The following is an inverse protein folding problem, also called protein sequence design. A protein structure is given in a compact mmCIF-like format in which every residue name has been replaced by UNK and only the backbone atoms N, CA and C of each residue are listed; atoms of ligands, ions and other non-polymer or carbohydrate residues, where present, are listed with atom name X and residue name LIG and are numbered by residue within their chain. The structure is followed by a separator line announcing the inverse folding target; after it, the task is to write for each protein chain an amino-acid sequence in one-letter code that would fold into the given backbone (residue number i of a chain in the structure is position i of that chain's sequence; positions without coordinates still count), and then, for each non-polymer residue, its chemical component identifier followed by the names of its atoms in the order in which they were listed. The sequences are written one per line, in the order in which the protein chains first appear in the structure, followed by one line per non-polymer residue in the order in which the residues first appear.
data_IF_648680147282
#
_entry.id   IF_648680147282
#
_cell.length_a   1.000
_cell.length_b   1.000
_cell.length_c   1.000
_cell.angle_alpha   90.00
_cell.angle_beta   90.00
_cell.angle_gamma   90.00
#
_symmetry.space_group_name_H-M   'P 1'
#
loop_
_entity.id
_entity.type
_entity.pdbx_description
1 polymer ?
#
# COMPACT_ATOMS: atom_id res chain seq x y z
N UNK A 1 -28.84 -11.29 -31.58
CA UNK A 1 -27.88 -10.46 -30.31
C UNK A 1 -27.78 -9.07 -31.60
N UNK A 2 -28.34 -8.08 -31.02
CA UNK A 2 -28.15 -6.70 -31.69
C UNK A 2 -26.74 -6.24 -32.04
N UNK A 3 -26.05 -6.25 -33.26
CA UNK A 3 -24.67 -5.65 -33.45
C UNK A 3 -24.51 -4.61 -32.62
N UNK A 4 -25.36 -3.25 -32.24
CA UNK A 4 -24.77 -2.68 -31.06
C UNK A 4 -24.41 -3.42 -29.67
N UNK A 5 -25.61 -3.86 -28.98
CA UNK A 5 -25.45 -4.56 -27.81
C UNK A 5 -24.00 -5.67 -27.55
N UNK A 6 -23.84 -6.06 -28.91
CA UNK A 6 -22.73 -6.90 -29.09
C UNK A 6 -21.15 -6.09 -28.91
N UNK A 7 -21.28 -4.61 -29.35
CA UNK A 7 -19.97 -4.11 -29.48
C UNK A 7 -20.09 -3.73 -27.62
N UNK A 8 -21.13 -2.68 -27.14
CA UNK A 8 -21.22 -2.18 -26.08
C UNK A 8 -20.85 -3.42 -25.02
N UNK A 9 -20.64 -4.72 -25.19
CA UNK A 9 -20.52 -5.82 -24.79
C UNK A 9 -18.60 -6.19 -24.26
N UNK A 10 -18.47 -6.01 -25.90
CA UNK A 10 -17.26 -6.11 -26.16
C UNK A 10 -15.93 -4.95 -25.54
N UNK A 11 -16.65 -3.46 -25.20
CA UNK A 11 -16.27 -2.60 -25.11
C UNK A 11 -15.96 -2.52 -23.51
N UNK A 12 -16.99 -3.42 -22.79
CA UNK A 12 -17.28 -3.48 -21.12
C UNK A 12 -16.02 -4.26 -20.81
N UNK A 13 -16.44 -5.38 -21.62
CA UNK A 13 -15.05 -6.63 -21.68
C UNK A 13 -13.96 -6.02 -21.38
N UNK A 14 -13.24 -5.37 -22.06
CA UNK A 14 -11.85 -4.83 -22.43
C UNK A 14 -11.94 -4.00 -21.28
N UNK A 15 -12.39 -2.82 -20.88
CA UNK A 15 -12.11 -1.73 -19.43
C UNK A 15 -12.46 -2.57 -18.46
N UNK A 16 -13.01 -4.09 -18.10
CA UNK A 16 -13.11 -4.43 -16.88
C UNK A 16 -12.08 -5.08 -16.94
N UNK A 17 -11.59 -5.66 -17.98
CA UNK A 17 -10.51 -6.74 -17.99
C UNK A 17 -9.05 -5.71 -17.60
N UNK A 18 -8.68 -4.53 -18.38
CA UNK A 18 -7.88 -3.75 -18.21
C UNK A 18 -7.97 -3.20 -16.47
N UNK A 19 -8.72 -2.72 -16.21
CA UNK A 19 -9.10 -2.25 -14.82
C UNK A 19 -8.81 -3.64 -13.59
N UNK A 20 -9.07 -4.83 -14.06
CA UNK A 20 -8.86 -6.34 -12.98
C UNK A 20 -7.40 -5.68 -12.82
N UNK A 21 -6.28 -5.41 -14.51
CA UNK A 21 -5.02 -6.27 -14.65
C UNK A 21 -4.26 -4.93 -13.49
N UNK A 22 -4.71 -3.44 -13.55
CA UNK A 22 -4.20 -2.75 -12.95
C UNK A 22 -4.46 -2.63 -11.25
N UNK A 23 -5.53 -3.26 -11.15
CA UNK A 23 -6.11 -3.30 -10.05
C UNK A 23 -5.16 -4.87 -8.72
N UNK A 24 -4.96 -5.84 -9.88
CA UNK A 24 -4.26 -6.75 -9.28
C UNK A 24 -2.65 -6.82 -8.79
N UNK A 25 -2.01 -5.79 -10.19
CA UNK A 25 -0.83 -4.86 -9.64
C UNK A 25 -0.83 -4.21 -8.24
N UNK A 26 -1.74 -3.28 -8.36
CA UNK A 26 -1.67 -2.63 -7.26
C UNK A 26 -2.05 -3.20 -5.44
N UNK A 27 -2.55 -4.12 -6.15
CA UNK A 27 -3.12 -4.85 -4.70
C UNK A 27 -1.22 -5.63 -4.19
N UNK A 28 -0.59 -6.29 -5.45
CA UNK A 28 0.99 -6.62 -5.40
C UNK A 28 1.60 -5.55 -4.71
N UNK A 29 1.46 -4.63 -4.92
CA UNK A 29 2.75 -3.35 -4.63
C UNK A 29 2.14 -3.35 -3.02
N UNK A 30 0.51 -2.97 -2.68
CA UNK A 30 0.32 -2.97 -1.64
C UNK A 30 0.94 -4.42 -0.27
N UNK A 31 0.78 -4.88 -0.55
CA UNK A 31 1.62 -6.53 0.00
C UNK A 31 3.33 -6.47 -0.15
N UNK A 32 3.71 -5.86 -1.22
CA UNK A 32 5.45 -5.59 -1.17
C UNK A 32 5.33 -4.45 0.12
N UNK A 33 4.63 -3.28 0.04
CA UNK A 33 4.90 -2.08 1.07
C UNK A 33 4.88 -2.57 2.40
N UNK A 34 3.35 -3.65 2.60
CA UNK A 34 2.79 -4.34 4.49
C UNK A 34 4.29 -5.10 4.38
N UNK A 35 5.26 -5.51 3.94
CA UNK A 35 6.12 -6.87 3.99
C UNK A 35 7.15 -5.98 4.42
N UNK A 36 7.75 -5.00 3.96
CA UNK A 36 8.51 -3.68 3.44
C UNK A 36 8.17 -3.31 5.26
N UNK A 37 6.84 -2.52 5.48
CA UNK A 37 6.42 -1.96 6.97
C UNK A 37 7.06 -3.13 7.94
N UNK A 38 6.43 -4.20 8.09
CA UNK A 38 6.43 -5.57 8.90
C UNK A 38 8.25 -5.20 9.07
N UNK A 39 8.69 -5.69 8.21
CA UNK A 39 10.58 -5.33 8.17
C UNK A 39 10.95 -4.86 9.05
N UNK A 40 11.23 -3.37 8.38
CA UNK A 40 10.96 -2.19 9.20
C UNK A 40 10.63 -1.94 10.77
N UNK A 41 9.54 -2.38 11.35
CA UNK A 41 9.18 -2.50 12.12
C UNK A 41 9.90 -3.50 13.11
N UNK A 42 10.37 -4.52 12.72
CA UNK A 42 11.33 -5.85 13.30
C UNK A 42 12.40 -4.94 13.41
N UNK A 43 13.33 -4.29 12.62
CA UNK A 43 14.50 -3.88 12.89
C UNK A 43 14.43 -2.58 14.17
N UNK A 44 13.51 -2.11 13.93
CA UNK A 44 13.09 -1.19 15.02
C UNK A 44 12.69 -1.75 16.44
N UNK A 45 11.94 -2.77 16.62
CA UNK A 45 12.13 -3.42 17.40
C UNK A 45 13.54 -4.09 18.15
N UNK A 46 14.59 -4.59 17.28
CA UNK A 46 15.23 -5.28 17.70
C UNK A 46 16.16 -4.09 18.40
N UNK A 47 16.58 -2.63 17.49
CA UNK A 47 16.98 -1.39 18.06
C UNK A 47 17.00 -1.29 19.45
N UNK A 48 15.41 -0.90 19.52
CA UNK A 48 15.12 -0.55 20.94
C UNK A 48 15.42 -1.57 22.21
N UNK A 49 15.54 -3.10 21.74
CA UNK A 49 15.94 -4.05 22.43
C UNK A 49 17.66 -4.35 23.10
N UNK A 50 17.77 -3.69 21.97
CA UNK A 50 20.05 -3.63 22.13
C UNK A 50 20.12 -2.23 22.32
N UNK A 51 19.50 -0.96 22.42
CA UNK A 51 19.66 0.15 23.40
C UNK A 51 19.30 0.01 24.46
N UNK A 52 18.34 -0.73 24.82
CA UNK A 52 17.76 -1.24 26.37
C UNK A 52 19.01 -1.94 27.06
N UNK A 53 19.34 -2.52 26.15
CA UNK A 53 20.88 -3.82 26.95
C UNK A 53 22.24 -3.07 27.46
N UNK A 54 22.10 -2.11 26.05
CA UNK A 54 23.45 -1.19 26.73
C UNK A 54 23.22 0.26 27.37
N UNK A 55 21.78 0.64 27.71
CA UNK A 55 21.55 1.60 28.69
C UNK A 55 21.89 1.04 29.82
N UNK A 56 21.66 -0.45 30.11
CA UNK A 56 21.87 -0.92 31.49
C UNK A 56 23.14 -0.98 31.81
N UNK A 57 24.14 -1.39 30.97
CA UNK A 57 25.28 -1.56 31.14
C UNK A 57 26.51 -0.08 31.14
N UNK A 58 25.89 0.58 30.82
CA UNK A 58 26.78 2.03 30.66
C UNK A 58 26.03 3.28 31.28
N UNK A 59 25.56 3.42 32.31
CA UNK A 59 24.86 4.20 32.97
C UNK A 59 25.62 5.57 32.81
N UNK A 60 25.68 6.53 32.32
CA UNK A 60 25.86 8.01 32.38
C UNK A 60 26.96 8.27 31.16
N UNK A 61 27.56 7.39 30.38
CA UNK A 61 28.22 8.04 29.25
C UNK A 61 27.84 8.77 27.96
N UNK A 62 28.20 9.67 27.28
CA UNK A 62 27.99 10.19 25.68
C UNK A 62 26.91 9.38 25.24
N UNK A 63 27.04 8.09 25.39
CA UNK A 63 26.41 7.21 24.52
C UNK A 63 24.93 7.23 24.92
N UNK A 64 24.48 7.48 26.62
CA UNK A 64 23.16 7.68 26.94
C UNK A 64 22.53 8.96 26.18
N UNK A 65 22.94 9.78 26.34
CA UNK A 65 22.28 10.90 25.08
C UNK A 65 22.00 10.60 23.70
N UNK A 66 22.76 9.48 23.23
CA UNK A 66 22.81 9.08 21.80
C UNK A 66 21.68 8.38 21.49
N UNK A 67 21.94 7.51 22.60
CA UNK A 67 20.18 6.26 22.95
C UNK A 67 18.88 7.03 23.00
N UNK A 68 18.70 7.91 23.85
CA UNK A 68 17.83 8.52 23.89
C UNK A 68 17.17 9.69 23.24
N UNK A 69 17.75 10.25 21.91
CA UNK A 69 18.03 10.79 20.79
C UNK A 69 17.12 9.78 19.50
N UNK A 70 17.88 8.33 19.82
CA UNK A 70 17.62 7.50 18.74
C UNK A 70 16.32 6.82 19.31
N UNK A 71 16.09 6.74 20.43
CA UNK A 71 14.51 6.55 21.19
C UNK A 71 13.76 7.39 20.72
N UNK A 72 13.84 8.24 20.87
CA UNK A 72 13.00 9.48 20.02
C UNK A 72 12.30 9.34 18.80
N UNK A 73 13.34 8.99 18.47
CA UNK A 73 12.85 9.28 16.89
C UNK A 73 12.32 7.56 16.23
N UNK A 74 12.70 6.74 17.04
CA UNK A 74 11.99 5.41 16.91
C UNK A 74 10.42 5.16 17.02
N UNK A 75 10.32 6.23 18.28
CA UNK A 75 9.03 5.98 18.18
C UNK A 75 7.86 6.38 17.41
N UNK A 76 8.30 7.83 16.79
CA UNK A 76 8.01 8.03 16.08
C UNK A 76 8.07 7.41 15.03
N UNK A 77 8.67 6.84 14.04
CA UNK A 77 8.75 6.08 13.06
C UNK A 77 7.94 5.18 12.79
N UNK A 78 8.15 3.80 14.68
CA UNK A 78 7.30 2.87 14.76
C UNK A 78 5.63 3.34 15.02
N UNK A 79 5.38 4.64 15.27
CA UNK A 79 3.58 4.91 15.15
C UNK A 79 3.79 5.08 13.53
N UNK A 80 4.02 5.38 12.59
CA UNK A 80 3.82 5.91 11.26
C UNK A 80 3.93 4.62 10.51
N UNK A 81 5.43 3.81 10.94
CA UNK A 81 4.70 2.12 10.04
C UNK A 81 3.38 1.71 10.44
N UNK A 82 3.57 1.71 11.36
CA UNK A 82 2.01 0.87 11.95
C UNK A 82 1.19 1.79 11.22
N UNK A 83 0.47 2.38 11.25
CA UNK A 83 -0.20 3.60 10.42
C UNK A 83 -0.22 3.19 9.32
N UNK A 84 0.82 3.51 8.35
CA UNK A 84 1.21 2.65 7.04
C UNK A 84 0.47 1.23 6.48
N UNK A 85 0.95 0.75 7.55
CA UNK A 85 0.52 -0.90 7.63
C UNK A 85 -0.88 -0.91 7.29
N UNK A 86 -1.52 -0.66 8.76
CA UNK A 86 -3.30 -0.53 8.80
C UNK A 86 -3.72 -0.04 7.34
N UNK A 87 -2.94 1.11 7.07
CA UNK A 87 -3.90 1.80 5.85
C UNK A 87 -3.59 0.98 4.72
N UNK A 88 -2.59 0.58 4.64
CA UNK A 88 -2.43 -0.60 3.39
C UNK A 88 -3.40 -1.80 3.46
N UNK A 89 -2.90 -2.19 4.75
CA UNK A 89 -3.88 -3.73 4.71
C UNK A 89 -5.39 -3.44 4.34
N UNK A 90 -6.01 -2.15 4.98
CA UNK A 90 -6.93 -1.82 4.48
C UNK A 90 -7.30 -1.72 2.95
N UNK A 91 -6.46 -1.15 2.20
CA UNK A 91 -6.41 -1.17 0.85
C UNK A 91 -6.07 -2.14 0.13
N UNK A 92 -5.61 -3.03 0.66
CA UNK A 92 -5.62 -4.45 0.11
C UNK A 92 -7.22 -4.96 -0.15
N UNK A 93 -7.60 -5.30 1.35
CA UNK A 93 -8.82 -5.43 1.95
C UNK A 93 -9.91 -5.09 0.74
N UNK A 94 -9.91 -3.43 0.18
CA UNK A 94 -10.70 -3.02 -0.47
C UNK A 94 -10.52 -3.34 -1.80
N UNK A 95 -9.11 -2.90 -2.53
CA UNK A 95 -9.40 -3.78 -3.92
C UNK A 95 -9.58 -4.68 -4.37
N UNK A 96 -9.44 -6.00 -2.92
CA UNK A 96 -9.70 -7.57 -2.84
C UNK A 96 -11.22 -7.72 -3.25
N UNK A 97 -12.06 -6.65 -2.29
CA UNK A 97 -13.16 -6.13 -2.69
C UNK A 97 -13.90 -6.09 -4.31
N UNK A 98 -13.14 -5.22 -4.49
CA UNK A 98 -13.95 -4.53 -5.67
C UNK A 98 -13.30 -5.07 -7.02
N UNK A 99 -11.58 -5.87 -7.00
CA UNK A 99 -11.67 -7.15 -7.82
C UNK A 99 -12.63 -8.22 -8.29
N UNK A 100 -13.38 -8.55 -6.90
CA UNK A 100 -14.32 -9.74 -7.23
C UNK A 100 -15.46 -9.04 -7.56
N UNK A 101 -16.30 -8.27 -7.48
CA UNK A 101 -17.65 -6.80 -8.11
C UNK A 101 -16.43 -7.29 -10.02
N UNK A 102 -15.37 -6.69 -10.22
CA UNK A 102 -14.95 -6.57 -11.67
C UNK A 102 -15.18 -8.18 -11.93
N UNK A 103 -14.94 -8.87 -11.63
CA UNK A 103 -15.35 -10.35 -12.18
C UNK A 103 -16.36 -10.84 -12.12
N UNK A 104 -17.19 -10.14 -11.38
CA UNK A 104 -18.98 -10.66 -11.59
C UNK A 104 -19.09 -9.81 -12.89
N UNK A 105 -18.74 -8.23 -12.91
CA UNK A 105 -19.18 -7.74 -14.05
C UNK A 105 -18.18 -8.18 -15.19
N UNK A 106 -17.81 -9.18 -15.30
CA UNK A 106 -16.78 -9.40 -16.59
C UNK A 106 -17.48 -10.96 -17.10
N UNK A 107 -17.90 -11.19 -16.30
CA UNK A 107 -19.02 -12.26 -16.45
C UNK A 107 -20.25 -11.81 -17.18
N UNK A 108 -20.78 -10.85 -16.90
CA UNK A 108 -21.93 -10.08 -17.34
C UNK A 108 -21.53 -9.77 -18.50
N UNK A 109 -20.47 -8.91 -18.75
CA UNK A 109 -20.16 -8.28 -19.99
C UNK A 109 -20.12 -10.18 -21.15
N UNK A 110 -19.56 -10.83 -21.00
CA UNK A 110 -19.44 -12.51 -21.84
C UNK A 110 -20.49 -12.99 -21.66
N UNK A 111 -21.83 -12.51 -21.07
CA UNK A 111 -22.88 -13.20 -21.72
C UNK A 111 -24.05 -12.68 -22.77
N UNK A 112 -24.03 -13.36 -23.13
CA UNK A 112 -25.22 -13.55 -24.95
C UNK A 112 -26.29 -12.52 -24.83
N UNK A 113 -27.05 -12.64 -23.70
CA UNK A 113 -28.85 -12.22 -23.23
C UNK A 113 -28.52 -11.10 -22.36
N UNK A 114 -27.46 -10.19 -21.97
CA UNK A 114 -27.73 -9.26 -21.21
C UNK A 114 -28.51 -7.47 -21.79
N UNK A 115 -29.18 -7.43 -21.29
CA UNK A 115 -30.61 -6.04 -21.21
C UNK A 115 -29.43 -5.10 -21.46
N UNK A 116 -29.78 -4.14 -22.79
CA UNK A 116 -28.61 -2.72 -22.42
C UNK A 116 -28.73 -1.93 -21.42
N UNK A 117 -29.80 -2.24 -20.09
CA UNK A 117 -29.49 -1.83 -18.99
C UNK A 117 -29.25 -1.88 -18.20
N UNK A 118 -28.68 -3.02 -18.02
CA UNK A 118 -27.52 -3.79 -17.75
C UNK A 118 -26.72 -3.74 -17.97
N UNK A 119 -25.98 -3.41 -19.47
CA UNK A 119 -24.50 -3.18 -19.72
C UNK A 119 -24.56 -1.50 -19.09
N UNK A 120 -25.50 -1.04 -18.97
CA UNK A 120 -25.44 1.16 -18.71
C UNK A 120 -25.19 0.71 -17.43
N UNK A 121 -25.76 0.06 -16.52
CA UNK A 121 -25.58 -0.60 -14.75
C UNK A 121 -23.87 -0.66 -14.48
N UNK A 122 -23.53 -1.52 -15.51
CA UNK A 122 -22.29 -2.34 -15.46
C UNK A 122 -21.17 -1.08 -15.41
N UNK A 123 -21.63 -0.42 -16.79
CA UNK A 123 -19.99 0.74 -17.38
C UNK A 123 -20.49 1.76 -15.94
N UNK A 124 -21.57 2.18 -15.19
CA UNK A 124 -21.50 2.77 -14.05
C UNK A 124 -20.50 2.20 -12.97
N UNK A 125 -20.63 0.97 -12.44
CA UNK A 125 -20.09 0.33 -11.80
C UNK A 125 -18.77 0.37 -12.01
N UNK A 126 -18.23 0.23 -13.83
CA UNK A 126 -16.55 0.31 -13.45
C UNK A 126 -16.66 2.09 -13.43
N UNK A 127 -17.10 2.83 -13.94
CA UNK A 127 -16.66 3.96 -13.76
C UNK A 127 -16.05 4.54 -12.28
N UNK A 128 -17.19 4.05 -11.15
CA UNK A 128 -17.33 4.03 -9.74
C UNK A 128 -15.90 3.34 -9.21
N UNK A 129 -16.03 2.29 -9.62
CA UNK A 129 -14.61 1.39 -9.94
C UNK A 129 -13.16 1.84 -10.17
N UNK A 130 -12.71 2.60 -11.36
CA UNK A 130 -11.78 3.60 -11.67
C UNK A 130 -11.54 4.74 -11.19
N UNK A 131 -12.98 5.42 -10.10
CA UNK A 131 -12.79 6.71 -9.54
C UNK A 131 -11.46 6.28 -8.16
N UNK A 132 -12.64 5.29 -7.86
CA UNK A 132 -11.92 4.67 -6.33
C UNK A 132 -10.41 4.15 -6.68
N UNK A 133 -10.47 3.31 -7.57
CA UNK A 133 -8.65 2.67 -7.80
C UNK A 133 -7.59 4.34 -7.90
N UNK A 134 -8.23 4.93 -8.58
CA UNK A 134 -6.95 6.01 -8.44
C UNK A 134 -6.30 6.67 -7.30
N UNK A 135 -7.79 6.54 -5.90
CA UNK A 135 -7.34 7.09 -4.87
C UNK A 135 -6.21 6.09 -3.99
N UNK A 136 -6.87 4.83 -4.44
CA UNK A 136 -6.01 3.97 -4.35
C UNK A 136 -4.44 3.77 -4.41
N UNK A 137 -4.55 4.35 -6.11
CA UNK A 137 -3.21 4.58 -6.11
C UNK A 137 -2.46 5.94 -5.90
N UNK A 138 -2.75 6.49 -5.87
CA UNK A 138 -2.33 7.92 -5.22
C UNK A 138 -1.61 7.59 -3.84
N UNK A 139 -2.70 7.04 -3.18
CA UNK A 139 -2.40 6.06 -1.59
C UNK A 139 -0.56 5.22 -1.72
N UNK A 140 -0.46 4.61 -2.69
CA UNK A 140 0.34 3.32 -2.84
C UNK A 140 1.29 4.47 -3.05
N UNK A 141 1.26 5.70 -4.17
CA UNK A 141 2.47 6.31 -4.29
C UNK A 141 2.89 7.37 -3.18
N UNK A 142 2.14 7.84 -2.49
CA UNK A 142 2.35 8.43 -1.15
C UNK A 142 3.11 7.66 -0.38
N UNK A 143 2.76 6.33 0.23
CA UNK A 143 3.27 5.29 1.00
C UNK A 143 4.84 5.00 0.25
N UNK A 144 4.96 4.85 -1.22
CA UNK A 144 6.16 4.60 -1.59
C UNK A 144 7.35 5.69 -0.99
N UNK A 145 6.68 6.87 -1.46
CA UNK A 145 7.96 7.92 -1.28
C UNK A 145 7.92 8.80 0.25
N UNK A 146 6.85 7.93 1.04
CA UNK A 146 7.42 8.34 2.44
C UNK A 146 8.63 7.01 2.42
N UNK A 147 8.30 6.20 1.99
CA UNK A 147 9.39 5.07 2.16
C UNK A 147 11.20 5.47 1.34
N UNK A 148 11.12 6.25 0.98
CA UNK A 148 12.24 6.90 0.21
C UNK A 148 12.86 7.71 0.98
N UNK A 149 11.75 8.56 1.70
CA UNK A 149 12.24 9.71 2.47
C UNK A 149 13.05 8.90 3.73
N UNK A 150 12.24 7.91 3.84
CA UNK A 150 12.47 6.91 5.44
C UNK A 150 14.02 6.85 5.56
N UNK A 151 13.96 5.74 4.30
CA UNK A 151 15.52 5.60 4.03
C UNK A 151 16.30 6.49 4.20
N UNK A 152 16.02 7.49 3.47
CA UNK A 152 17.43 9.08 3.18
C UNK A 152 17.42 9.41 4.84
N UNK A 153 16.36 9.71 5.76
CA UNK A 153 16.55 9.93 7.05
C UNK A 153 17.48 8.78 7.82
N UNK A 154 16.85 7.75 7.53
CA UNK A 154 18.03 6.49 8.53
C UNK A 154 19.45 6.44 7.95
N UNK A 155 19.76 6.46 6.36
CA UNK A 155 20.86 6.93 6.16
C UNK A 155 22.05 7.54 6.46
N UNK A 156 21.33 9.16 6.62
CA UNK A 156 22.02 10.59 7.38
C UNK A 156 22.18 9.93 8.76
N UNK A 157 21.14 9.54 9.40
CA UNK A 157 21.72 9.33 11.00
C UNK A 157 22.78 8.20 11.17
N UNK A 158 22.88 7.29 10.33
CA UNK A 158 23.38 6.26 10.15
C UNK A 158 25.10 7.14 9.56
N UNK A 159 25.11 7.86 8.38
CA UNK A 159 26.59 8.41 7.92
C UNK A 159 26.85 9.68 9.32
N UNK A 160 25.86 10.07 9.99
CA UNK A 160 26.46 11.11 11.06
C UNK A 160 27.09 10.87 12.20
N UNK A 161 26.54 8.84 12.66
CA UNK A 161 27.69 8.27 13.69
C UNK A 161 28.21 7.97 13.06
N UNK A 162 28.68 7.60 11.90
CA UNK A 162 30.49 6.99 11.42
C UNK A 162 31.49 8.27 11.43
N UNK A 163 31.36 9.27 11.56
CA UNK A 163 31.52 10.77 11.49
C UNK A 163 31.77 11.15 13.04
N UNK A 164 31.14 10.84 13.69
CA UNK A 164 31.12 10.63 15.14
C UNK A 164 32.28 9.76 16.35
N UNK A 165 32.98 9.07 15.17
CA UNK A 165 33.73 7.94 15.70
C UNK A 165 34.92 8.51 15.45
#
# INVERSE_FOLDING_TARGET
MNPQTFVLQARLYDRVTALKARMTEAHDRAKGLIERAQGCLAVLDHLRQSTAALANISPGGDISLFIEELRRSESGWHDQLQMLRALLTELTDQTHSACGEIESLAVLALGAQTAPETIADAERAVEASEAHFQEVSAQLEATQLWFEQFDTQINTIMASLRKSR
#
